data_IF_256453327146
#
_entry.id   IF_256453327146
#
_cell.length_a   1.000
_cell.length_b   1.000
_cell.length_c   1.000
_cell.angle_alpha   90.00
_cell.angle_beta   90.00
_cell.angle_gamma   90.00
#
_symmetry.space_group_name_H-M   'P 1'
#
loop_
_entity.id
_entity.type
_entity.pdbx_description
1 polymer ?
#
# COMPACT_ATOMS: atom_id res chain seq x y z
N UNK A 1 0.30 -34.86 -56.86
CA UNK A 1 0.32 -35.23 -56.43
C UNK A 1 1.49 -36.70 -56.31
N UNK A 2 2.14 -36.20 -55.30
CA UNK A 2 3.12 -37.32 -54.69
C UNK A 2 3.28 -38.85 -54.74
N UNK A 3 4.08 -39.67 -55.07
CA UNK A 3 5.12 -40.14 -53.98
C UNK A 3 6.17 -40.73 -54.83
N UNK A 4 7.12 -40.60 -53.74
CA UNK A 4 8.15 -41.93 -53.72
C UNK A 4 9.77 -41.62 -52.95
N UNK A 5 9.98 -41.79 -51.38
CA UNK A 5 10.59 -42.36 -50.37
C UNK A 5 12.24 -42.43 -50.83
N UNK A 6 13.30 -41.66 -50.73
CA UNK A 6 14.14 -42.76 -50.55
C UNK A 6 15.18 -42.30 -48.79
N UNK A 7 15.31 -43.74 -48.24
CA UNK A 7 15.74 -43.54 -47.10
C UNK A 7 17.27 -43.93 -47.06
N UNK A 8 17.87 -43.48 -46.00
CA UNK A 8 19.54 -43.98 -45.74
C UNK A 8 20.75 -43.53 -46.18
N UNK A 9 21.71 -43.43 -45.61
CA UNK A 9 22.79 -43.25 -45.45
C UNK A 9 23.92 -42.61 -45.34
N UNK A 10 24.40 -42.94 -43.93
CA UNK A 10 25.53 -41.67 -43.19
C UNK A 10 27.16 -42.17 -43.87
N UNK A 11 27.72 -40.98 -44.06
CA UNK A 11 29.30 -41.07 -43.50
C UNK A 11 30.06 -40.09 -43.00
N UNK A 12 30.71 -40.37 -41.40
CA UNK A 12 31.53 -39.46 -40.98
C UNK A 12 32.81 -39.07 -41.42
N UNK A 13 32.80 -38.19 -41.20
CA UNK A 13 34.29 -37.53 -41.06
C UNK A 13 35.02 -36.18 -40.03
N UNK A 14 34.82 -36.46 -39.07
CA UNK A 14 36.24 -36.32 -38.43
C UNK A 14 36.69 -34.83 -38.34
N UNK A 15 36.83 -34.45 -37.34
CA UNK A 15 37.72 -33.51 -37.24
C UNK A 15 38.72 -33.65 -35.42
N UNK A 16 40.03 -33.90 -35.63
CA UNK A 16 40.70 -34.23 -34.32
C UNK A 16 41.74 -33.46 -34.02
N UNK A 17 42.20 -32.77 -33.27
CA UNK A 17 43.91 -32.46 -32.63
C UNK A 17 43.76 -31.01 -32.37
N UNK A 18 43.54 -30.87 -30.74
CA UNK A 18 44.37 -30.02 -30.04
C UNK A 18 44.74 -30.21 -28.76
N UNK A 19 45.11 -31.18 -27.97
CA UNK A 19 45.57 -31.17 -26.87
C UNK A 19 46.51 -30.22 -26.03
N UNK A 20 46.01 -29.57 -25.54
CA UNK A 20 47.63 -29.36 -24.15
C UNK A 20 47.02 -29.29 -22.60
N UNK A 21 48.22 -30.12 -22.09
CA UNK A 21 47.86 -30.09 -20.27
C UNK A 21 48.50 -28.79 -20.12
N UNK A 22 48.46 -28.53 -18.75
CA UNK A 22 49.10 -28.38 -17.58
C UNK A 22 48.27 -27.76 -16.74
N UNK A 23 48.75 -28.01 -15.76
CA UNK A 23 49.32 -27.54 -13.92
C UNK A 23 48.28 -26.42 -13.35
N UNK A 24 47.50 -27.01 -11.92
CA UNK A 24 47.29 -25.93 -11.34
C UNK A 24 48.30 -25.24 -10.83
N UNK A 25 48.69 -24.27 -10.19
CA UNK A 25 49.31 -23.76 -9.76
C UNK A 25 48.49 -22.03 -8.88
N UNK A 26 48.73 -22.20 -7.53
CA UNK A 26 48.07 -21.63 -6.82
C UNK A 26 49.49 -20.28 -6.98
N UNK A 27 49.12 -18.88 -7.13
CA UNK A 27 50.09 -18.17 -6.63
C UNK A 27 48.85 -16.76 -6.70
N UNK A 28 48.32 -16.31 -5.80
CA UNK A 28 47.99 -14.80 -4.85
C UNK A 28 48.90 -13.83 -5.58
N UNK A 29 48.40 -13.00 -6.28
CA UNK A 29 48.38 -11.82 -6.56
C UNK A 29 47.46 -11.03 -6.43
N UNK A 30 47.69 -9.51 -5.08
CA UNK A 30 46.66 -8.50 -4.89
C UNK A 30 45.74 -7.96 -6.20
N UNK A 31 44.43 -7.77 -6.18
CA UNK A 31 44.13 -7.34 -7.28
C UNK A 31 43.63 -5.55 -6.23
N UNK A 32 44.01 -4.88 -7.12
CA UNK A 32 43.95 -3.63 -6.25
C UNK A 32 42.36 -2.70 -5.96
N UNK A 33 42.31 -2.40 -4.93
CA UNK A 33 41.29 -2.32 -4.04
C UNK A 33 40.38 -1.19 -5.25
N UNK A 34 39.02 -1.70 -5.89
CA UNK A 34 38.50 -0.35 -5.45
C UNK A 34 37.74 0.57 -3.92
N UNK A 35 37.99 1.56 -3.76
CA UNK A 35 38.18 2.15 -2.69
C UNK A 35 36.36 2.12 -2.04
N UNK A 36 35.99 1.62 -1.02
CA UNK A 36 35.08 2.11 -0.49
C UNK A 36 33.66 2.36 -1.30
N UNK A 37 33.24 1.77 -0.93
CA UNK A 37 31.78 1.19 -0.22
C UNK A 37 31.45 2.40 0.48
N UNK A 38 30.10 2.81 0.09
CA UNK A 38 29.08 3.32 1.09
C UNK A 38 28.40 2.85 1.91
N UNK A 39 29.28 2.82 3.19
CA UNK A 39 28.87 2.84 4.73
C UNK A 39 29.11 4.02 5.24
N UNK A 40 28.29 4.34 5.52
CA UNK A 40 27.11 4.29 6.56
C UNK A 40 26.12 5.50 6.75
N UNK A 41 24.45 4.87 6.81
CA UNK A 41 23.72 5.52 7.98
C UNK A 41 22.73 4.91 8.39
N UNK A 42 22.28 4.17 9.74
CA UNK A 42 21.42 3.98 10.16
C UNK A 42 20.37 2.85 10.25
N UNK A 43 20.32 1.66 10.22
CA UNK A 43 19.18 0.83 10.40
C UNK A 43 18.35 1.80 11.23
N UNK A 44 17.33 2.15 10.66
CA UNK A 44 15.74 2.94 11.42
C UNK A 44 15.08 1.62 11.42
N UNK A 45 15.56 1.06 12.88
CA UNK A 45 14.73 -0.35 13.38
C UNK A 45 12.96 0.53 13.03
N UNK A 46 12.26 -0.33 12.48
CA UNK A 46 11.31 0.47 12.17
C UNK A 46 10.43 -0.19 13.55
N UNK A 47 10.19 1.27 14.30
CA UNK A 47 9.15 1.12 15.75
C UNK A 47 8.13 0.46 15.13
N UNK A 48 7.46 -0.55 15.58
CA UNK A 48 5.83 -1.39 15.68
C UNK A 48 5.06 -0.07 16.65
N UNK A 49 4.11 -0.51 15.51
CA UNK A 49 2.48 0.52 15.72
C UNK A 49 2.79 0.55 17.83
N UNK A 50 2.95 2.28 17.91
CA UNK A 50 2.77 2.11 19.20
C UNK A 50 0.95 2.42 19.51
N UNK A 51 0.31 1.76 20.29
CA UNK A 51 -0.93 1.92 20.79
C UNK A 51 -1.37 3.14 21.32
N UNK A 52 -2.45 3.62 20.99
CA UNK A 52 -2.79 4.64 21.79
C UNK A 52 -2.85 4.74 23.06
N UNK A 53 -2.09 5.59 23.43
CA UNK A 53 -2.26 5.66 25.27
C UNK A 53 -3.71 6.37 25.92
N UNK A 54 -4.06 5.63 26.69
CA UNK A 54 -5.61 5.65 27.26
C UNK A 54 -5.23 7.54 28.23
N UNK A 55 -6.46 7.67 27.68
CA UNK A 55 -7.04 9.36 27.77
C UNK A 55 -7.39 9.08 29.04
N UNK A 56 -7.26 9.73 30.22
CA UNK A 56 -7.93 9.81 31.35
C UNK A 56 -8.89 10.98 31.10
N UNK A 57 -10.08 10.64 31.92
CA UNK A 57 -11.04 11.52 31.65
C UNK A 57 -10.82 13.07 32.50
N UNK A 58 -11.32 13.84 31.47
CA UNK A 58 -11.09 15.14 32.45
C UNK A 58 -12.29 15.79 32.76
N UNK A 59 -11.75 16.42 34.25
CA UNK A 59 -12.60 17.14 34.92
C UNK A 59 -13.35 18.18 34.47
N UNK A 60 -14.45 17.91 34.85
CA UNK A 60 -15.52 19.72 34.10
C UNK A 60 -14.98 21.00 34.69
N UNK A 61 -14.30 21.71 34.42
CA UNK A 61 -14.52 23.22 34.74
C UNK A 61 -15.41 23.86 34.27
N UNK A 62 -16.37 24.78 34.92
CA UNK A 62 -17.56 25.35 34.25
C UNK A 62 -17.11 26.46 33.43
N UNK A 63 -17.96 26.86 32.44
CA UNK A 63 -18.13 27.61 31.29
C UNK A 63 -17.27 29.21 31.74
N UNK A 64 -16.05 29.77 31.83
CA UNK A 64 -16.58 30.71 31.28
C UNK A 64 -15.89 31.16 29.94
N UNK A 65 -17.04 32.16 29.55
CA UNK A 65 -17.32 32.55 28.11
C UNK A 65 -16.36 33.38 27.48
N UNK A 66 -15.19 32.98 26.51
CA UNK A 66 -13.87 33.54 25.55
C UNK A 66 -14.95 34.42 24.51
N UNK A 67 -14.55 34.86 24.55
CA UNK A 67 -15.07 35.73 22.80
C UNK A 67 -14.48 35.25 21.83
N UNK A 68 -15.79 35.15 21.02
CA UNK A 68 -16.14 34.29 19.67
C UNK A 68 -14.61 34.77 19.20
N UNK A 69 -13.72 33.69 19.36
CA UNK A 69 -12.77 33.45 17.57
C UNK A 69 -13.54 32.74 16.75
N UNK A 70 -13.09 33.93 15.25
CA UNK A 70 -13.89 33.47 14.25
C UNK A 70 -14.02 32.27 13.76
N UNK A 71 -14.93 31.13 13.30
CA UNK A 71 -14.99 30.33 12.97
C UNK A 71 -15.10 30.51 11.49
N UNK A 72 -13.32 29.90 11.01
CA UNK A 72 -13.23 29.77 9.53
C UNK A 72 -14.76 29.66 8.72
N UNK A 73 -14.92 30.34 8.07
CA UNK A 73 -15.73 30.30 6.93
C UNK A 73 -15.69 29.50 6.27
N UNK A 74 -16.34 28.10 5.93
CA UNK A 74 -16.48 26.88 5.56
C UNK A 74 -16.94 27.13 3.99
N UNK A 75 -15.64 27.27 3.06
CA UNK A 75 -16.00 27.68 1.64
C UNK A 75 -17.40 27.27 1.25
N UNK A 76 -18.45 27.77 0.28
CA UNK A 76 -19.65 27.16 -0.14
C UNK A 76 -19.49 26.10 -1.06
N UNK A 77 -19.48 25.09 -0.73
CA UNK A 77 -19.08 23.29 -1.76
C UNK A 77 -19.87 22.30 -1.10
N UNK A 78 -20.42 21.90 -0.39
CA UNK A 78 -20.94 20.78 -0.01
C UNK A 78 -21.62 19.74 -0.69
N UNK A 79 -20.87 19.75 -2.13
CA UNK A 79 -21.36 18.40 -3.30
C UNK A 79 -20.53 17.96 -2.37
N UNK A 80 -21.02 16.92 -2.39
CA UNK A 80 -20.90 15.24 -2.16
C UNK A 80 -19.34 14.97 -3.46
N UNK A 81 -18.20 14.93 -2.45
CA UNK A 81 -17.14 14.45 -3.21
C UNK A 81 -16.50 13.15 -3.98
N UNK A 82 -18.04 12.64 -3.83
CA UNK A 82 -18.18 11.08 -4.04
C UNK A 82 -19.30 10.82 -4.38
N UNK A 83 -20.35 9.79 -4.84
CA UNK A 83 -21.26 9.55 -5.23
C UNK A 83 -22.34 8.98 -4.05
N UNK A 84 -23.23 8.30 -4.10
CA UNK A 84 -24.36 8.13 -3.66
C UNK A 84 -24.29 6.83 -3.06
N UNK A 85 -22.96 6.21 -4.03
CA UNK A 85 -22.69 4.52 -3.49
C UNK A 85 -21.34 4.55 -2.62
N UNK A 86 -20.92 5.21 -2.31
CA UNK A 86 -19.73 5.93 -1.21
C UNK A 86 -19.98 6.00 0.15
N UNK A 87 -19.70 5.57 1.33
CA UNK A 87 -19.71 5.71 2.52
C UNK A 87 -18.37 6.88 2.90
N UNK A 88 -18.84 7.63 3.16
CA UNK A 88 -17.49 9.04 4.03
C UNK A 88 -17.16 8.49 5.38
N UNK A 89 -16.08 8.18 5.13
CA UNK A 89 -15.12 7.29 6.20
C UNK A 89 -14.22 8.57 7.40
N UNK A 90 -13.77 9.41 6.78
CA UNK A 90 -13.04 10.52 7.07
C UNK A 90 -13.24 12.20 6.32
N UNK A 91 -12.87 13.29 7.05
CA UNK A 91 -12.97 14.40 6.85
C UNK A 91 -11.98 14.96 7.06
N UNK A 92 -10.70 15.86 6.43
CA UNK A 92 -9.89 16.48 6.88
C UNK A 92 -9.13 16.75 6.08
N UNK A 93 -7.91 17.14 6.25
CA UNK A 93 -6.87 18.03 5.66
C UNK A 93 -5.27 16.67 6.00
N UNK A 94 -5.36 15.26 5.17
CA UNK A 94 -4.44 14.66 5.32
C UNK A 94 -3.22 15.16 4.59
N UNK A 95 -3.06 15.70 3.93
CA UNK A 95 -1.86 16.35 2.81
C UNK A 95 -1.35 17.47 2.93
N UNK A 96 -1.46 18.22 4.52
CA UNK A 96 -1.34 19.09 4.69
C UNK A 96 -1.58 20.65 3.89
N UNK A 97 -2.51 20.87 3.03
CA UNK A 97 -2.33 21.38 2.13
C UNK A 97 -3.44 22.55 2.54
N UNK A 98 -4.18 22.39 3.51
CA UNK A 98 -5.42 23.63 3.88
C UNK A 98 -6.63 23.57 2.93
N UNK A 99 -6.57 22.34 2.62
CA UNK A 99 -7.96 21.55 2.02
C UNK A 99 -8.62 20.20 2.32
N UNK A 100 -9.80 20.26 2.71
CA UNK A 100 -10.06 18.78 3.02
C UNK A 100 -10.12 17.86 1.83
N UNK A 101 -9.65 16.81 2.54
CA UNK A 101 -9.63 15.63 1.63
C UNK A 101 -10.41 14.54 2.34
N UNK A 102 -11.10 13.47 1.59
CA UNK A 102 -12.25 12.99 1.95
C UNK A 102 -11.48 11.55 1.69
N UNK A 103 -11.72 10.65 3.11
CA UNK A 103 -11.39 9.04 2.74
C UNK A 103 -13.30 8.80 2.92
N UNK A 104 -13.06 7.68 1.17
CA UNK A 104 -14.40 7.14 1.41
C UNK A 104 -14.18 5.62 0.82
N UNK A 105 -15.39 4.61 0.90
CA UNK A 105 -15.35 3.45 0.62
C UNK A 105 -16.61 3.19 0.03
N UNK A 106 -16.58 1.63 -0.65
CA UNK A 106 -18.02 1.10 -1.03
C UNK A 106 -17.44 -0.01 -0.22
N UNK A 107 -18.76 -0.15 0.56
CA UNK A 107 -18.92 -1.48 1.55
C UNK A 107 -19.06 -2.65 1.15
N UNK A 108 -18.39 -3.88 1.07
CA UNK A 108 -18.86 -5.20 0.86
C UNK A 108 -19.27 -5.83 1.63
N UNK A 109 -19.79 -6.80 1.07
CA UNK A 109 -20.91 -7.60 1.48
C UNK A 109 -20.00 -8.78 2.55
N UNK A 110 -19.21 -8.91 2.78
CA UNK A 110 -18.17 -9.90 3.32
C UNK A 110 -18.02 -9.39 4.86
N UNK A 111 -18.97 -10.54 5.74
CA UNK A 111 -18.41 -10.40 7.36
C UNK A 111 -17.09 -10.48 8.05
N UNK A 112 -16.57 -10.01 8.25
CA UNK A 112 -15.13 -9.84 8.82
C UNK A 112 -15.06 -11.30 10.12
N UNK A 113 -13.78 -11.88 9.48
CA UNK A 113 -13.81 -13.24 10.02
C UNK A 113 -13.11 -13.26 11.74
N UNK A 114 -13.14 -14.17 12.71
CA UNK A 114 -12.34 -14.11 13.77
C UNK A 114 -11.26 -13.19 14.28
N UNK A 115 -10.22 -13.03 13.54
CA UNK A 115 -9.15 -11.97 13.71
C UNK A 115 -9.56 -10.55 13.88
N UNK A 116 -10.17 -10.62 13.14
CA UNK A 116 -11.02 -8.51 13.42
C UNK A 116 -11.47 -8.18 14.63
N UNK A 117 -12.05 -9.40 15.28
CA UNK A 117 -12.05 -9.32 16.68
C UNK A 117 -11.07 -9.04 18.02
N UNK A 118 -9.93 -8.89 17.16
CA UNK A 118 -8.90 -9.07 18.63
C UNK A 118 -8.69 -7.19 18.42
N UNK A 119 -8.48 -6.96 19.66
CA UNK A 119 -8.02 -6.18 19.55
C UNK A 119 -6.98 -4.91 19.20
N UNK A 120 -6.31 -5.42 18.65
CA UNK A 120 -4.60 -5.50 17.53
C UNK A 120 -5.84 -4.81 15.98
N UNK A 121 -6.75 -5.45 16.04
CA UNK A 121 -7.72 -4.91 14.91
C UNK A 121 -8.85 -4.34 14.70
N UNK A 122 -9.09 -3.99 16.29
CA UNK A 122 -10.16 -2.77 16.93
C UNK A 122 -10.33 -1.31 15.70
N UNK A 123 -9.29 -1.18 15.26
CA UNK A 123 -9.26 0.06 14.59
C UNK A 123 -9.51 -0.01 12.78
N UNK A 124 -9.69 -0.94 12.72
CA UNK A 124 -10.71 -1.43 11.07
C UNK A 124 -11.92 -1.11 11.35
N UNK A 125 -12.37 -0.12 10.33
CA UNK A 125 -13.77 -0.08 10.61
C UNK A 125 -14.66 0.01 9.37
N UNK A 126 -14.35 -1.26 8.73
CA UNK A 126 -15.47 -2.00 7.86
C UNK A 126 -14.89 -2.74 6.44
N UNK A 127 -15.28 -3.68 5.73
CA UNK A 127 -14.83 -4.30 5.09
C UNK A 127 -15.72 -3.51 3.50
N UNK A 128 -14.51 -3.67 2.76
CA UNK A 128 -14.84 -2.46 1.79
C UNK A 128 -14.67 -3.09 0.55
N UNK A 129 -15.02 -2.89 -1.14
CA UNK A 129 -15.12 -3.28 -1.76
C UNK A 129 -13.89 -2.34 -2.75
N UNK A 130 -13.72 -1.07 -2.28
CA UNK A 130 -12.69 -0.15 -2.79
C UNK A 130 -13.22 1.10 -1.73
N UNK A 131 -11.89 1.63 -2.08
CA UNK A 131 -11.43 2.89 -1.20
C UNK A 131 -10.85 4.13 -2.00
N UNK A 132 -11.24 5.01 -1.24
CA UNK A 132 -10.89 6.24 -2.41
C UNK A 132 -10.06 7.42 -1.42
N UNK A 133 -9.66 8.26 -1.71
CA UNK A 133 -8.63 9.60 -1.08
C UNK A 133 -9.10 10.53 -2.01
N UNK A 134 -10.09 11.26 -1.45
CA UNK A 134 -10.47 12.31 -3.11
C UNK A 134 -10.68 13.66 -2.30
N UNK A 135 -10.28 15.02 -3.13
CA UNK A 135 -10.12 16.40 -2.67
C UNK A 135 -10.48 17.10 -3.59
N UNK A 136 -11.52 18.09 -3.54
CA UNK A 136 -11.66 19.05 -4.70
C UNK A 136 -10.33 19.77 -4.98
N UNK A 137 -10.28 20.44 -6.37
CA UNK A 137 -9.86 20.81 -7.16
C UNK A 137 -9.99 22.46 -6.55
N UNK A 138 -9.23 23.79 -6.89
CA UNK A 138 -9.67 24.71 -6.83
C UNK A 138 -10.35 25.69 -7.51
N UNK A 139 -11.46 25.04 -8.61
CA UNK A 139 -12.75 24.88 -9.21
C UNK A 139 -13.78 23.90 -8.34
N UNK A 140 -13.47 23.28 -7.46
CA UNK A 140 -14.50 22.58 -6.57
C UNK A 140 -14.65 21.13 -7.10
N UNK A 141 -13.95 20.94 -7.88
CA UNK A 141 -14.09 19.35 -8.93
C UNK A 141 -13.67 18.18 -7.63
N UNK A 142 -14.21 17.18 -7.55
CA UNK A 142 -13.69 16.06 -6.99
C UNK A 142 -12.30 15.50 -7.85
N UNK A 143 -10.90 15.28 -7.10
CA UNK A 143 -9.73 14.55 -7.65
C UNK A 143 -9.36 13.79 -6.49
N UNK A 144 -9.05 12.41 -7.21
CA UNK A 144 -8.87 11.45 -6.85
C UNK A 144 -7.26 11.10 -6.59
N UNK A 145 -7.36 11.45 -5.42
CA UNK A 145 -5.46 11.21 -5.22
C UNK A 145 -4.78 9.78 -4.84
N UNK A 146 -5.21 8.75 -4.28
CA UNK A 146 -5.78 8.12 -4.10
C UNK A 146 -6.46 6.90 -4.18
N UNK A 147 -6.53 5.39 -4.53
CA UNK A 147 -6.82 4.45 -4.98
C UNK A 147 -6.80 3.03 -4.32
N UNK A 148 -7.55 2.24 -3.67
CA UNK A 148 -7.26 1.26 -3.25
C UNK A 148 -8.39 0.12 -3.34
N UNK A 149 -8.50 -1.01 -3.83
CA UNK A 149 -9.11 -1.94 -4.40
C UNK A 149 -8.40 -3.29 -4.21
N UNK A 150 -9.19 -4.19 -4.95
CA UNK A 150 -8.65 -5.56 -4.81
C UNK A 150 -7.41 -5.88 -5.83
N UNK A 151 -7.34 -4.76 -6.53
CA UNK A 151 -5.83 -5.57 -7.47
C UNK A 151 -5.04 -4.83 -6.57
N UNK A 152 -4.97 -3.62 -5.54
CA UNK A 152 -3.70 -2.73 -5.24
C UNK A 152 -4.10 -1.62 -4.70
N UNK A 153 -3.05 -0.85 -4.32
CA UNK A 153 -2.95 0.68 -4.12
C UNK A 153 -2.24 1.18 -6.05
N UNK A 154 -3.45 2.38 -6.02
CA UNK A 154 -2.86 3.16 -7.28
C UNK A 154 -2.71 4.77 -7.10
N UNK A 155 -1.82 5.01 -7.24
CA UNK A 155 -1.64 6.64 -7.84
C UNK A 155 -2.21 7.25 -8.64
N UNK A 156 -3.27 7.89 -9.32
CA UNK A 156 -4.07 7.82 -10.51
C UNK A 156 -4.04 6.45 -11.26
N UNK A 157 -2.96 6.19 -12.40
CA UNK A 157 -2.81 5.24 -13.41
C UNK A 157 -2.29 4.12 -12.99
N UNK A 158 -1.29 4.96 -11.80
CA UNK A 158 0.30 3.87 -11.57
C UNK A 158 -0.58 2.76 -10.81
N UNK A 159 0.08 1.55 -10.48
CA UNK A 159 -0.39 0.59 -9.27
C UNK A 159 1.39 0.44 -8.35
N UNK A 160 1.02 1.23 -7.27
CA UNK A 160 2.13 1.12 -6.25
C UNK A 160 2.42 0.03 -5.33
N UNK A 161 1.19 -0.54 -5.00
CA UNK A 161 1.48 -2.34 -4.56
C UNK A 161 0.28 -3.12 -5.28
N UNK A 162 0.42 -4.41 -5.13
CA UNK A 162 -0.12 -5.29 -5.75
C UNK A 162 -0.64 -6.09 -4.56
N UNK A 163 -2.07 -7.09 -5.28
CA UNK A 163 -2.62 -7.85 -4.40
C UNK A 163 -2.83 -8.61 -5.09
N UNK A 164 -1.75 -9.83 -5.54
CA UNK A 164 -1.86 -10.79 -6.46
C UNK A 164 -3.06 -12.01 -5.90
N UNK A 165 -3.68 -12.56 -6.85
CA UNK A 165 -4.22 -13.49 -6.37
C UNK A 165 -3.60 -14.37 -6.22
N UNK A 166 -4.02 -15.55 -5.05
CA UNK A 166 -3.17 -16.78 -5.10
C UNK A 166 -3.29 -18.08 -6.06
N UNK A 167 -2.74 -19.41 -6.04
CA UNK A 167 -3.02 -20.19 -6.26
C UNK A 167 -4.53 -21.05 -6.21
N UNK A 168 -4.60 -20.94 -4.99
CA UNK A 168 -6.14 -21.18 -4.37
C UNK A 168 -6.80 -20.21 -4.36
N UNK A 169 -7.90 -19.76 -5.28
CA UNK A 169 -8.94 -19.16 -5.26
C UNK A 169 -9.36 -18.82 -3.94
N UNK A 170 -9.73 -19.71 -3.23
CA UNK A 170 -10.07 -19.51 -1.68
C UNK A 170 -9.52 -18.64 -0.92
N UNK A 171 -8.47 -18.47 -1.06
CA UNK A 171 -7.72 -17.54 -0.19
C UNK A 171 -7.29 -16.26 -1.42
N UNK A 172 -8.09 -15.98 -2.36
CA UNK A 172 -8.04 -14.50 -2.82
C UNK A 172 -8.26 -13.54 -2.42
N UNK A 173 -8.39 -12.43 -2.53
CA UNK A 173 -9.02 -11.26 -1.66
C UNK A 173 -10.13 -10.44 -2.91
N UNK A 174 -10.93 -11.03 -1.44
CA UNK A 174 -12.68 -10.51 -2.06
C UNK A 174 -13.20 -8.89 -1.87
N UNK A 175 -11.82 -8.27 -0.50
CA UNK A 175 -12.55 -7.51 0.23
C UNK A 175 -11.16 -7.19 0.97
N UNK A 176 -11.30 -5.51 1.60
CA UNK A 176 -10.54 -4.85 1.87
C UNK A 176 -10.89 -4.64 3.03
N UNK A 177 -10.18 -4.66 4.34
CA UNK A 177 -10.52 -4.01 5.78
C UNK A 177 -9.99 -2.59 5.74
N UNK A 178 -10.63 -1.54 6.07
CA UNK A 178 -9.85 0.01 5.45
C UNK A 178 -9.82 0.25 7.02
N UNK A 179 -8.72 0.68 7.56
CA UNK A 179 -8.29 1.68 8.69
C UNK A 179 -7.55 3.36 8.33
N UNK A 180 -7.71 4.19 8.86
CA UNK A 180 -7.62 5.30 8.86
C UNK A 180 -6.87 5.69 10.53
N UNK A 181 -5.81 6.24 10.37
CA UNK A 181 -4.79 6.84 11.17
C UNK A 181 -4.84 7.94 11.66
N UNK A 182 -5.70 9.02 12.29
CA UNK A 182 -5.52 10.14 12.24
C UNK A 182 -4.45 10.74 12.91
N UNK A 183 -3.24 10.16 13.36
CA UNK A 183 -2.09 10.14 14.11
C UNK A 183 -1.03 10.99 13.12
N UNK A 184 -0.38 12.30 13.27
CA UNK A 184 0.38 12.68 12.48
C UNK A 184 1.92 12.22 11.99
N UNK A 185 1.82 11.75 10.51
CA UNK A 185 1.26 12.07 9.96
C UNK A 185 0.36 11.22 9.29
N UNK A 186 -1.02 11.43 9.03
CA UNK A 186 -2.02 10.59 8.86
C UNK A 186 -2.15 9.21 7.84
N UNK A 187 -2.47 8.16 8.04
CA UNK A 187 -2.14 7.29 7.51
C UNK A 187 -3.61 6.25 7.13
N UNK A 188 -3.95 6.20 5.78
CA UNK A 188 -4.87 5.33 5.10
C UNK A 188 -4.27 4.33 4.88
N UNK A 189 -4.78 2.77 5.42
CA UNK A 189 -4.50 1.31 5.21
C UNK A 189 -5.58 0.68 4.75
N UNK A 190 -5.33 -0.40 3.90
CA UNK A 190 -6.15 -1.41 3.90
C UNK A 190 -5.68 -3.25 4.20
N UNK A 191 -6.64 -3.70 4.49
CA UNK A 191 -5.68 -5.44 4.51
C UNK A 191 -6.76 -5.87 3.82
N UNK A 192 -6.01 -6.80 2.72
CA UNK A 192 -7.22 -7.64 1.80
C UNK A 192 -7.46 -8.96 2.78
N UNK A 193 -8.43 -8.86 2.73
CA UNK A 193 -9.08 -10.61 3.35
C UNK A 193 -10.04 -11.45 1.92
N UNK A 194 -10.04 -12.51 2.60
CA UNK A 194 -10.68 -13.67 2.18
C UNK A 194 -12.26 -14.06 2.17
N UNK A 195 -12.61 -14.77 1.17
CA UNK A 195 -14.07 -15.67 1.14
C UNK A 195 -14.49 -15.64 2.85
N UNK A 196 -13.64 -15.93 4.05
CA UNK A 196 -13.85 -16.71 4.99
C UNK A 196 -14.27 -15.14 5.66
N UNK A 197 -13.41 -13.87 5.16
CA UNK A 197 -13.70 -12.74 6.06
C UNK A 197 -11.74 -12.64 6.94
N UNK A 198 -11.06 -13.73 6.87
CA UNK A 198 -9.84 -13.57 6.99
C UNK A 198 -8.59 -13.37 6.53
N UNK A 199 -7.69 -12.06 7.16
CA UNK A 199 -6.76 -11.98 6.10
C UNK A 199 -6.14 -12.60 5.09
N UNK A 200 -5.75 -12.47 4.32
CA UNK A 200 -5.10 -12.70 2.86
C UNK A 200 -3.62 -12.76 3.16
N UNK A 201 -3.06 -11.28 3.67
CA UNK A 201 -2.07 -11.00 3.19
C UNK A 201 -1.55 -9.44 4.31
N UNK A 202 -0.18 -9.38 4.33
CA UNK A 202 -0.26 -7.77 4.58
C UNK A 202 -1.06 -6.51 4.42
N UNK A 203 -0.78 -5.82 5.57
CA UNK A 203 -1.87 -4.23 5.41
C UNK A 203 -0.77 -3.47 4.34
N UNK A 204 -1.16 -2.74 3.46
CA UNK A 204 -1.08 -1.76 2.54
C UNK A 204 -1.53 -0.62 3.08
N UNK A 205 -0.42 0.54 3.42
CA UNK A 205 -1.61 1.43 3.16
C UNK A 205 -0.78 3.06 2.72
N UNK A 206 -1.24 4.47 2.55
CA UNK A 206 -0.55 5.51 2.20
C UNK A 206 -0.41 6.24 3.39
N UNK A 207 0.67 7.14 3.49
CA UNK A 207 0.86 8.46 4.29
C UNK A 207 1.36 9.40 3.64
N UNK A 208 1.03 11.24 3.19
CA UNK A 208 1.71 11.93 3.04
C UNK A 208 3.39 12.54 3.02
N UNK A 209 3.40 11.96 2.58
CA UNK A 209 5.43 12.69 2.24
C UNK A 209 5.41 14.33 2.08
N UNK A 210 5.45 14.93 2.97
CA UNK A 210 5.98 16.93 2.64
C UNK A 210 7.17 16.78 1.90
N UNK A 211 8.13 15.81 2.13
CA UNK A 211 9.54 16.17 1.79
C UNK A 211 8.98 15.85 -0.13
N UNK A 212 8.31 14.92 -0.10
CA UNK A 212 8.13 14.78 -1.72
C UNK A 212 6.65 15.24 -2.44
N UNK A 213 6.00 15.99 -1.91
CA UNK A 213 4.69 16.68 -2.00
C UNK A 213 3.61 15.50 -2.64
N UNK A 214 3.72 14.49 -1.98
CA UNK A 214 2.75 12.96 -2.67
C UNK A 214 2.33 12.02 -1.88
N UNK A 215 1.47 11.28 -1.68
CA UNK A 215 1.83 10.35 -1.02
C UNK A 215 2.29 9.05 -1.29
N UNK A 216 2.90 8.73 -0.46
CA UNK A 216 3.82 6.96 -0.17
C UNK A 216 3.41 6.20 0.02
N UNK A 217 3.84 5.56 -0.08
CA UNK A 217 3.32 3.95 0.69
C UNK A 217 3.73 3.44 1.78
N UNK A 218 3.21 3.12 2.10
CA UNK A 218 3.59 2.17 3.97
C UNK A 218 3.10 0.72 3.95
N UNK A 219 4.42 -0.16 4.18
CA UNK A 219 3.90 -1.13 4.33
C UNK A 219 4.02 -2.01 6.13
N UNK A 220 3.41 -2.31 6.45
CA UNK A 220 3.22 -2.88 7.72
C UNK A 220 2.53 -4.19 8.31
N UNK A 221 3.45 -5.12 8.99
CA UNK A 221 3.78 -6.37 9.34
C UNK A 221 2.36 -6.86 9.86
N UNK A 222 2.27 -8.46 9.76
CA UNK A 222 1.44 -9.32 10.54
C UNK A 222 0.38 -8.68 11.51
#
# INVERSE_FOLDING_TARGET
MVPKAWITGAFALALLAGLALSACTNRSATRPTPTSESSIMSEAIVTAYPAPATAIPATVAPPTIAPATATPIAPPGTESLVGPEWTVAYRGDLNADGRADVVAYKPATITPGATFKRPEYAAYIGAASEAVIVQADTTGRPQMLVMMNLAGIMFGKQLAVSFPPSSNATYNPVALMLLIGTAQPATVAVLPINSSGEPYTQAAGVRWNRSLGAYELISGGK
#
